data_IF_801307327264
#
_entry.id   IF_801307327264
#
_cell.length_a   1.000
_cell.length_b   1.000
_cell.length_c   1.000
_cell.angle_alpha   90.00
_cell.angle_beta   90.00
_cell.angle_gamma   90.00
#
_symmetry.space_group_name_H-M   'P 1'
#
loop_
_entity.id
_entity.type
_entity.pdbx_description
1 polymer ?
#
# COMPACT_ATOMS: atom_id res chain seq x y z
N UNK A 1 18.66 1.47 -1.49
CA UNK A 1 17.42 -0.04 -1.70
C UNK A 1 17.30 -1.19 -1.24
N UNK A 2 16.27 -1.57 -0.30
CA UNK A 2 16.27 -2.77 0.29
C UNK A 2 16.15 -4.12 -0.45
N UNK A 3 16.55 -5.62 -0.49
CA UNK A 3 15.67 -6.26 -0.85
C UNK A 3 15.26 -7.03 0.10
N UNK A 4 13.87 -7.51 -0.34
CA UNK A 4 12.38 -7.87 0.07
C UNK A 4 12.44 -9.45 0.08
N UNK A 5 12.60 -10.64 0.76
CA UNK A 5 12.71 -12.00 0.17
C UNK A 5 10.81 -12.36 0.75
N UNK A 6 11.01 -12.25 1.80
CA UNK A 6 9.09 -12.55 2.45
C UNK A 6 8.82 -11.45 3.09
N UNK A 7 7.45 -11.09 2.22
CA UNK A 7 6.34 -10.36 3.14
C UNK A 7 4.89 -10.84 3.10
N UNK A 8 4.32 -10.65 4.38
CA UNK A 8 3.13 -11.00 5.00
C UNK A 8 2.22 -9.88 5.32
N UNK A 9 0.90 -9.74 4.61
CA UNK A 9 0.38 -8.32 5.29
C UNK A 9 -0.82 -9.02 5.07
N UNK A 10 -1.65 -8.36 6.53
CA UNK A 10 -2.84 -8.67 6.88
C UNK A 10 -3.96 -7.14 7.10
N UNK A 11 -4.65 -6.93 6.64
CA UNK A 11 -5.34 -5.83 6.44
C UNK A 11 -6.90 -6.46 7.35
N UNK A 12 -7.21 -5.45 8.30
CA UNK A 12 -8.80 -5.67 8.83
C UNK A 12 -8.92 -3.88 8.94
N UNK A 13 -9.97 -4.30 8.05
CA UNK A 13 -11.33 -3.10 7.70
C UNK A 13 -12.27 -3.10 8.82
N UNK A 14 -12.19 -1.96 9.25
CA UNK A 14 -13.13 -1.49 10.01
C UNK A 14 -13.85 -0.41 9.88
N UNK A 15 -15.46 -0.82 9.67
CA UNK A 15 -16.68 -0.34 9.01
C UNK A 15 -17.31 0.93 9.46
N UNK A 16 -15.94 2.27 9.68
CA UNK A 16 -16.67 3.31 10.98
C UNK A 16 -17.83 4.12 9.68
N UNK A 17 -17.87 4.22 8.35
CA UNK A 17 -18.69 4.47 7.05
C UNK A 17 -19.94 4.05 7.88
N UNK A 18 -20.36 2.95 8.31
CA UNK A 18 -21.62 2.32 8.73
C UNK A 18 -22.01 3.38 9.87
N UNK A 19 -20.84 4.01 10.89
CA UNK A 19 -21.44 4.54 12.02
C UNK A 19 -20.98 6.23 11.83
N UNK A 20 -21.31 6.53 10.43
CA UNK A 20 -21.38 8.48 10.52
C UNK A 20 -19.69 9.01 10.18
N UNK A 21 -19.31 7.94 9.63
CA UNK A 21 -17.75 8.85 9.05
C UNK A 21 -18.05 8.40 7.25
N UNK A 22 -17.42 8.87 6.77
CA UNK A 22 -17.39 9.67 5.09
C UNK A 22 -16.39 7.91 4.90
N UNK A 23 -15.79 7.21 5.78
CA UNK A 23 -14.86 6.30 5.54
C UNK A 23 -14.58 4.78 6.27
N UNK A 24 -14.06 3.93 5.22
CA UNK A 24 -13.47 3.07 6.18
C UNK A 24 -12.26 3.11 6.79
N UNK A 25 -11.83 2.59 7.83
CA UNK A 25 -10.47 2.11 8.56
C UNK A 25 -9.98 0.91 7.80
N UNK A 26 -8.69 1.18 7.16
CA UNK A 26 -7.87 -0.30 7.01
C UNK A 26 -6.92 0.18 7.84
N UNK A 27 -6.33 -1.31 8.96
CA UNK A 27 -5.42 -1.39 9.53
C UNK A 27 -4.45 -2.41 9.45
N UNK A 28 -3.38 -2.11 8.82
CA UNK A 28 -2.56 -2.74 8.60
C UNK A 28 -1.35 -3.34 9.21
N UNK A 29 -1.30 -4.91 9.09
CA UNK A 29 -0.27 -5.22 9.98
C UNK A 29 0.80 -6.19 9.03
N UNK A 30 1.71 -5.68 9.16
CA UNK A 30 2.89 -6.29 7.81
C UNK A 30 4.30 -6.84 8.34
N UNK A 31 4.52 -7.82 8.14
CA UNK A 31 5.95 -8.56 8.07
C UNK A 31 6.72 -8.53 7.40
N UNK A 32 8.22 -8.49 7.28
CA UNK A 32 8.55 -8.40 6.14
C UNK A 32 9.95 -9.17 6.61
N UNK A 33 10.75 -9.66 5.48
CA UNK A 33 12.23 -10.22 5.79
C UNK A 33 13.02 -9.20 4.68
N UNK A 34 14.08 -8.80 5.27
CA UNK A 34 14.93 -7.88 4.31
C UNK A 34 16.49 -9.02 4.60
N UNK A 35 17.30 -8.25 2.91
CA UNK A 35 18.60 -8.92 3.49
C UNK A 35 19.78 -8.21 3.89
N UNK A 36 18.97 -7.19 4.93
CA UNK A 36 20.24 -6.34 5.79
C UNK A 36 19.02 -5.21 6.24
N UNK A 37 19.84 -4.72 7.48
CA UNK A 37 19.04 -4.22 9.17
C UNK A 37 18.88 -2.92 8.12
N UNK A 38 17.33 -2.27 8.97
CA UNK A 38 17.02 -1.16 8.22
C UNK A 38 17.78 -0.05 9.36
N UNK A 39 18.77 0.95 8.76
CA UNK A 39 19.34 1.88 9.55
C UNK A 39 18.77 2.90 10.59
N UNK A 40 19.34 2.84 11.83
CA UNK A 40 18.45 4.23 12.50
C UNK A 40 18.04 5.06 11.63
N UNK A 41 18.50 5.70 11.01
CA UNK A 41 18.02 6.97 9.89
C UNK A 41 17.04 6.64 8.66
N UNK A 42 16.78 5.67 8.69
CA UNK A 42 16.42 5.40 7.54
C UNK A 42 14.82 4.85 7.77
N UNK A 43 14.51 5.30 8.21
CA UNK A 43 12.82 5.40 8.81
C UNK A 43 11.89 4.82 7.76
N UNK A 44 10.63 4.27 7.87
CA UNK A 44 9.76 4.14 7.03
C UNK A 44 8.77 4.92 7.51
N UNK A 45 8.01 5.80 5.59
CA UNK A 45 7.15 6.60 5.78
C UNK A 45 5.65 5.99 5.24
N UNK A 46 4.57 6.44 6.12
CA UNK A 46 3.74 5.86 6.48
C UNK A 46 2.39 6.87 5.52
N UNK A 47 1.67 6.98 4.41
CA UNK A 47 0.38 8.20 4.44
C UNK A 47 -0.50 8.58 5.79
N UNK A 48 -0.40 9.41 6.20
CA UNK A 48 -1.60 9.46 7.27
C UNK A 48 -2.48 10.30 5.99
N UNK A 49 -3.78 9.10 5.39
CA UNK A 49 -4.70 9.49 4.46
C UNK A 49 -5.99 10.28 5.05
N UNK A 50 -6.01 10.60 6.32
CA UNK A 50 -6.89 11.43 7.08
C UNK A 50 -6.59 12.83 6.96
N UNK A 51 -5.41 13.09 6.70
CA UNK A 51 -4.78 14.39 6.46
C UNK A 51 -5.01 14.81 5.02
N UNK A 52 -4.60 13.86 4.40
CA UNK A 52 -4.14 14.36 2.93
C UNK A 52 -5.80 14.93 2.39
N UNK A 53 -5.94 16.08 1.52
CA UNK A 53 -7.18 16.50 0.88
C UNK A 53 -7.72 15.99 0.10
N UNK A 54 -9.02 15.96 0.44
CA UNK A 54 -9.87 14.93 -0.65
C UNK A 54 -9.18 15.07 -2.33
N UNK A 55 -9.45 16.18 -2.41
CA UNK A 55 -8.84 16.48 -3.84
C UNK A 55 -7.61 16.06 -4.33
N UNK A 56 -6.67 16.03 -3.50
CA UNK A 56 -5.22 15.71 -3.48
C UNK A 56 -5.54 13.82 -3.81
N UNK A 57 -6.41 13.55 -2.86
CA UNK A 57 -6.22 12.11 -3.18
C UNK A 57 -7.34 11.43 -4.23
N UNK A 58 -8.13 12.41 -4.67
CA UNK A 58 -8.36 11.51 -5.93
C UNK A 58 -7.86 11.72 -7.27
N UNK A 59 -6.92 12.42 -6.93
CA UNK A 59 -5.59 13.33 -8.36
C UNK A 59 -4.54 11.60 -8.13
N UNK A 60 -4.57 10.98 -7.04
CA UNK A 60 -3.47 9.95 -6.60
C UNK A 60 -4.26 9.33 -6.87
N UNK A 61 -5.33 8.97 -6.57
CA UNK A 61 -6.18 7.82 -7.76
C UNK A 61 -6.33 7.49 -8.72
N UNK A 62 -6.78 8.70 -9.69
CA UNK A 62 -6.21 9.16 -11.18
C UNK A 62 -4.92 8.42 -11.79
N UNK A 63 -3.92 9.28 -11.16
CA UNK A 63 -2.40 9.01 -11.64
C UNK A 63 -1.97 7.31 -10.85
N UNK A 64 -3.23 6.49 -10.42
CA UNK A 64 -2.23 5.32 -9.77
C UNK A 64 -1.64 5.13 -9.14
N UNK A 65 -1.19 6.23 -8.41
CA UNK A 65 -0.17 6.20 -7.01
C UNK A 65 -0.40 5.85 -5.75
N UNK A 66 -0.15 4.72 -5.64
CA UNK A 66 -0.26 3.99 -4.63
C UNK A 66 0.81 4.64 -3.56
N UNK A 67 0.02 4.90 -2.59
CA UNK A 67 0.54 5.63 -1.26
C UNK A 67 0.93 4.18 0.14
N UNK A 68 2.26 3.14 -0.30
CA UNK A 68 2.67 2.44 0.38
C UNK A 68 3.56 2.98 1.37
N UNK A 69 4.29 2.11 2.75
CA UNK A 69 5.02 2.14 3.01
C UNK A 69 6.34 2.67 2.16
N UNK A 70 6.83 3.33 2.70
CA UNK A 70 8.44 3.42 1.44
C UNK A 70 9.45 4.17 2.34
N UNK A 71 10.86 3.95 2.76
CA UNK A 71 12.23 3.89 3.15
C UNK A 71 11.87 5.47 2.76
N UNK A 72 12.68 6.21 3.87
CA UNK A 72 12.92 7.53 3.70
C UNK A 72 13.78 8.23 2.78
N UNK A 73 15.14 7.37 2.83
CA UNK A 73 16.09 7.62 1.88
C UNK A 73 15.59 7.12 -0.01
N UNK A 74 14.82 6.68 0.12
CA UNK A 74 13.71 6.42 -1.34
C UNK A 74 13.12 7.43 -1.22
N UNK A 75 12.36 8.28 -0.83
CA UNK A 75 11.69 9.33 -0.91
C UNK A 75 12.39 10.73 -1.42
N UNK A 76 13.63 10.43 -0.26
CA UNK A 76 14.98 11.69 -0.58
C UNK A 76 15.35 11.57 -1.81
N UNK A 77 15.57 10.58 -2.14
CA UNK A 77 16.38 10.11 -3.93
C UNK A 77 15.36 9.97 -4.61
N UNK A 78 13.72 10.33 -4.45
CA UNK A 78 12.86 10.45 -6.03
C UNK A 78 13.13 11.93 -5.73
N UNK A 79 12.93 12.12 -4.44
CA UNK A 79 12.76 13.79 -4.96
C UNK A 79 13.72 14.89 -5.52
N UNK A 80 15.04 13.98 -5.43
CA UNK A 80 16.82 14.80 -5.48
C UNK A 80 16.25 15.30 -6.81
N UNK A 81 15.89 13.33 -7.58
CA UNK A 81 15.98 13.10 -9.41
C UNK A 81 14.83 13.86 -10.16
N UNK A 82 13.63 14.48 -9.39
CA UNK A 82 12.46 15.20 -9.59
C UNK A 82 13.32 16.21 -9.46
N UNK A 83 13.87 17.14 -8.84
CA UNK A 83 14.41 18.26 -8.78
C UNK A 83 15.38 18.68 -9.77
N UNK A 84 16.12 17.60 -9.91
CA UNK A 84 17.04 17.73 -10.79
C UNK A 84 16.80 17.82 -12.49
N UNK A 85 15.77 16.78 -12.57
CA UNK A 85 14.86 16.56 -13.95
C UNK A 85 14.19 17.81 -14.27
N UNK A 86 13.57 18.22 -12.83
CA UNK A 86 12.54 19.62 -13.25
C UNK A 86 13.75 20.70 -13.21
N UNK A 87 14.90 20.50 -13.36
CA UNK A 87 15.90 21.88 -13.80
C UNK A 87 15.72 21.93 -15.41
N UNK A 88 15.53 20.41 -16.22
CA UNK A 88 15.54 20.60 -17.70
C UNK A 88 14.47 21.13 -18.40
N UNK A 89 14.69 22.07 -19.40
CA UNK A 89 13.67 23.11 -19.82
C UNK A 89 13.56 22.34 -21.16
N UNK A 90 14.08 21.33 -21.37
CA UNK A 90 13.38 20.17 -22.31
C UNK A 90 12.53 18.56 -21.92
N UNK A 91 12.36 19.30 -20.56
CA UNK A 91 11.43 17.94 -20.27
C UNK A 91 9.97 17.57 -20.58
N UNK A 92 9.49 16.56 -21.12
CA UNK A 92 8.04 16.62 -21.14
C UNK A 92 7.33 16.08 -19.92
N UNK A 93 6.82 17.52 -19.89
CA UNK A 93 6.03 17.81 -18.84
C UNK A 93 4.69 16.74 -18.23
N UNK A 94 5.22 15.25 -18.23
CA UNK A 94 4.36 14.26 -17.70
C UNK A 94 4.43 14.20 -16.22
N UNK A 95 3.29 14.62 -15.20
CA UNK A 95 3.39 14.17 -13.98
C UNK A 95 4.32 13.37 -13.45
N UNK A 96 5.25 12.71 -13.32
CA UNK A 96 5.57 11.63 -12.74
C UNK A 96 5.27 11.60 -11.18
N UNK A 97 5.31 10.24 -10.97
CA UNK A 97 5.17 9.68 -9.83
C UNK A 97 5.66 10.56 -8.47
N UNK A 98 7.15 10.96 -8.73
CA UNK A 98 8.39 11.52 -7.76
C UNK A 98 7.48 13.06 -7.67
N UNK A 99 6.40 13.95 -8.92
CA UNK A 99 5.99 14.95 -9.05
C UNK A 99 5.44 14.83 -7.53
N UNK A 100 4.00 13.51 -7.54
CA UNK A 100 3.25 13.22 -6.93
C UNK A 100 3.90 13.13 -5.10
N UNK A 101 4.94 12.24 -4.90
CA UNK A 101 5.03 12.33 -3.94
C UNK A 101 6.00 13.30 -3.36
N UNK A 102 5.96 14.54 -4.04
CA UNK A 102 6.54 15.70 -3.71
C UNK A 102 5.45 16.65 -2.75
N UNK A 103 4.17 16.12 -3.78
CA UNK A 103 3.13 17.18 -2.94
C UNK A 103 2.40 16.24 -1.62
N UNK A 104 2.70 14.81 -1.83
CA UNK A 104 1.99 14.25 -0.47
C UNK A 104 3.32 14.10 0.37
N UNK A 105 4.10 14.22 0.67
CA UNK A 105 5.44 14.73 1.72
C UNK A 105 4.86 14.71 3.23
N UNK A 106 4.21 15.96 3.37
CA UNK A 106 4.32 17.19 3.97
C UNK A 106 3.02 16.15 4.86
N UNK A 107 2.24 14.92 4.32
CA UNK A 107 0.84 13.89 4.74
C UNK A 107 1.93 13.33 5.01
N UNK A 108 3.10 12.52 5.13
CA UNK A 108 3.65 11.07 5.52
C UNK A 108 4.23 11.32 6.66
N UNK A 109 3.86 10.31 7.70
CA UNK A 109 4.51 10.52 9.37
C UNK A 109 5.42 8.99 9.22
N UNK A 110 6.64 9.61 10.32
CA UNK A 110 7.67 8.66 10.28
C UNK A 110 7.12 7.50 11.20
N UNK A 111 7.25 6.03 10.28
CA UNK A 111 7.49 4.99 12.15
C UNK A 111 8.81 4.12 11.88
N UNK A 112 8.52 3.28 13.55
CA UNK A 112 10.11 2.87 13.74
C UNK A 112 9.64 1.84 13.00
N UNK A 113 10.12 0.80 11.90
CA UNK A 113 9.57 -0.91 11.66
C UNK A 113 10.19 -1.68 13.44
N UNK A 114 9.38 -1.96 13.91
CA UNK A 114 10.21 -3.40 15.36
C UNK A 114 10.61 -4.26 14.37
N UNK A 115 12.05 -4.77 14.75
CA UNK A 115 12.81 -5.63 14.42
C UNK A 115 12.23 -6.96 14.99
N UNK A 116 11.74 -7.64 14.77
CA UNK A 116 11.33 -9.23 15.25
C UNK A 116 12.40 -10.05 14.87
N UNK A 117 12.89 -10.81 16.37
CA UNK A 117 14.25 -11.77 16.28
C UNK A 117 15.74 -11.24 15.91
N UNK A 118 16.55 -12.20 15.06
CA UNK A 118 18.00 -12.23 14.25
C UNK A 118 17.36 -11.44 13.23
N UNK A 119 16.85 -12.14 11.79
CA UNK A 119 17.50 -12.61 10.23
C UNK A 119 16.57 -11.24 9.90
N UNK A 120 16.55 -10.43 10.33
CA UNK A 120 15.79 -9.23 9.74
C UNK A 120 14.73 -8.83 9.09
N UNK A 121 13.88 -9.23 10.31
CA UNK A 121 12.35 -9.78 10.22
C UNK A 121 11.87 -8.33 10.63
N UNK A 122 10.55 -7.65 10.10
CA UNK A 122 10.42 -6.73 10.85
C UNK A 122 9.30 -6.04 10.62
N UNK A 123 8.31 -6.10 11.82
CA UNK A 123 6.82 -5.65 12.14
C UNK A 123 6.67 -4.08 11.89
N UNK A 124 5.53 -4.14 11.06
CA UNK A 124 5.41 -2.99 10.73
C UNK A 124 3.69 -2.99 10.81
N UNK A 125 3.02 -1.43 11.78
CA UNK A 125 1.43 -1.71 11.78
C UNK A 125 1.01 -0.02 11.38
N UNK A 126 0.21 0.12 10.92
CA UNK A 126 -0.37 1.57 10.62
C UNK A 126 -1.83 1.14 10.34
N UNK A 127 -2.34 2.55 9.79
CA UNK A 127 -4.05 2.51 9.58
C UNK A 127 -3.96 3.54 8.22
N UNK A 128 -4.89 3.94 7.50
CA UNK A 128 -5.79 4.59 6.53
C UNK A 128 -6.77 4.34 6.43
N UNK A 129 -7.49 5.54 5.61
CA UNK A 129 -8.88 6.04 5.22
C UNK A 129 -9.33 5.61 3.87
N UNK A 130 -10.38 4.43 4.08
CA UNK A 130 -10.40 4.06 2.55
C UNK A 130 -12.19 4.84 2.15
N UNK A 131 -11.75 5.51 1.36
CA UNK A 131 -13.26 6.34 0.72
C UNK A 131 -13.83 5.38 -0.01
N UNK A 132 -15.14 5.75 0.02
CA UNK A 132 -15.79 4.74 -1.41
C UNK A 132 -15.87 5.80 -2.48
N UNK A 133 -15.86 4.69 -3.58
CA UNK A 133 -15.75 5.47 -5.08
C UNK A 133 -17.34 6.64 -5.04
N UNK A 134 -17.19 7.55 -5.49
CA UNK A 134 -18.09 8.63 -5.46
C UNK A 134 -18.88 7.91 -6.39
N UNK A 135 -18.93 7.50 -7.82
CA UNK A 135 -19.70 6.71 -8.59
C UNK A 135 -20.91 5.56 -8.27
N UNK A 136 -19.85 4.63 -7.71
CA UNK A 136 -20.30 2.81 -7.68
C UNK A 136 -20.91 2.67 -5.92
N UNK A 137 -20.34 3.79 -4.50
CA UNK A 137 -20.53 3.77 -3.45
C UNK A 137 -19.63 2.02 -2.86
N UNK A 138 -18.84 1.60 -3.59
CA UNK A 138 -17.70 0.69 -3.30
C UNK A 138 -16.55 1.26 -2.70
N UNK A 139 -16.19 0.44 -2.00
CA UNK A 139 -14.84 1.02 -1.45
C UNK A 139 -13.73 -0.14 -2.24
N UNK A 140 -12.26 0.66 -2.49
CA UNK A 140 -11.23 -0.05 -3.27
C UNK A 140 -10.50 -0.27 -1.96
N UNK A 141 -9.77 -1.69 -1.62
CA UNK A 141 -8.72 -1.90 -0.70
C UNK A 141 -7.38 -2.02 -1.62
N UNK A 142 -6.28 -1.25 -1.59
CA UNK A 142 -5.22 -1.47 -2.61
C UNK A 142 -4.20 -2.26 -1.70
N UNK A 143 -3.69 -3.22 -1.86
CA UNK A 143 -2.87 -3.80 -1.11
C UNK A 143 -1.32 -3.31 -1.76
N UNK A 144 -0.24 -2.49 -1.10
CA UNK A 144 0.58 -2.28 -1.16
C UNK A 144 1.93 -3.07 -1.19
N UNK A 145 2.00 -4.30 -1.93
CA UNK A 145 3.12 -5.18 -2.17
C UNK A 145 3.90 -5.28 -3.16
N UNK A 146 5.42 -4.95 -2.89
CA UNK A 146 6.12 -4.84 -1.97
C UNK A 146 6.01 -3.61 -1.70
N UNK A 147 6.04 -3.03 -0.61
CA UNK A 147 6.44 -1.80 -0.21
C UNK A 147 7.58 -0.98 -1.11
N UNK A 148 7.63 0.63 -1.60
CA UNK A 148 8.35 1.16 -2.37
C UNK A 148 9.37 1.19 -1.94
N UNK A 149 10.75 1.25 -2.62
CA UNK A 149 11.83 1.25 -2.61
C UNK A 149 12.67 -0.30 -1.95
N UNK A 150 11.49 -1.51 -1.76
CA UNK A 150 12.09 -2.65 -1.40
C UNK A 150 11.85 -3.02 -2.94
N UNK A 151 13.09 -4.15 -3.06
CA UNK A 151 13.02 -4.97 -4.39
C UNK A 151 12.67 -6.44 -3.93
N UNK A 152 11.64 -6.60 -4.79
CA UNK A 152 11.28 -8.15 -4.51
C UNK A 152 12.56 -9.33 -5.73
N UNK A 153 12.91 -10.00 -5.67
CA UNK A 153 13.63 -10.52 -6.43
C UNK A 153 13.07 -11.97 -6.33
N UNK A 154 13.03 -12.85 -8.12
CA UNK A 154 12.55 -13.96 -8.52
C UNK A 154 12.75 -14.98 -7.28
N UNK A 155 11.59 -15.55 -6.92
CA UNK A 155 11.86 -16.61 -5.29
C UNK A 155 10.88 -15.85 -4.51
N UNK A 156 11.04 -14.47 -4.28
CA UNK A 156 10.53 -13.78 -3.15
C UNK A 156 8.71 -14.26 -3.09
N UNK A 157 8.54 -14.59 -2.12
CA UNK A 157 7.19 -15.01 -1.62
C UNK A 157 6.49 -13.27 -0.77
N UNK A 158 4.98 -13.14 -1.47
CA UNK A 158 3.86 -12.46 -0.89
C UNK A 158 2.97 -13.52 -0.10
N UNK A 159 2.32 -12.96 0.99
CA UNK A 159 1.07 -13.36 1.53
C UNK A 159 0.41 -12.00 1.82
N UNK A 160 -1.04 -12.17 1.31
CA UNK A 160 -1.81 -10.90 1.44
C UNK A 160 -2.75 -11.23 2.64
N UNK A 161 -3.47 -10.87 3.14
CA UNK A 161 -5.12 -11.53 3.69
C UNK A 161 -5.58 -10.20 3.88
N UNK A 162 -6.49 -10.05 3.43
CA UNK A 162 -8.21 -8.89 3.79
C UNK A 162 -8.75 -9.62 4.77
N UNK A 163 -9.55 -9.09 5.94
CA UNK A 163 -10.42 -9.31 6.58
C UNK A 163 -11.60 -8.10 6.29
N UNK A 164 -12.62 -8.55 5.42
CA UNK A 164 -13.92 -7.52 5.38
C UNK A 164 -14.77 -7.37 6.41
N UNK A 165 -15.35 -6.00 6.76
CA UNK A 165 -16.19 -5.75 7.45
C UNK A 165 -17.55 -7.32 7.13
N UNK A 166 -18.22 -7.70 8.69
CA UNK A 166 -19.20 -8.45 8.39
C UNK A 166 -20.81 -7.70 7.91
N UNK A 167 -21.37 -8.48 7.18
CA UNK A 167 -22.11 -8.14 5.83
C UNK A 167 -21.53 -7.65 4.95
N UNK A 168 -20.49 -7.44 4.47
CA UNK A 168 -20.26 -6.82 3.33
C UNK A 168 -20.10 -7.95 1.90
N UNK A 169 -20.15 -7.41 1.18
CA UNK A 169 -19.95 -8.15 0.00
C UNK A 169 -18.85 -8.08 -0.97
N UNK A 170 -17.64 -8.91 -1.30
CA UNK A 170 -16.59 -8.98 -2.08
C UNK A 170 -16.93 -8.64 -3.71
N UNK A 171 -17.12 -7.47 -4.14
CA UNK A 171 -17.30 -7.66 -5.75
C UNK A 171 -16.42 -8.17 -6.77
N UNK A 172 -14.99 -7.51 -6.18
CA UNK A 172 -14.03 -8.19 -6.93
C UNK A 172 -12.67 -8.13 -6.12
N UNK A 173 -11.87 -9.40 -6.22
CA UNK A 173 -10.35 -9.50 -5.72
C UNK A 173 -10.11 -9.73 -7.29
N UNK A 174 -9.10 -9.27 -7.62
CA UNK A 174 -7.69 -9.33 -8.69
C UNK A 174 -6.36 -8.31 -8.27
N UNK A 175 -5.59 -9.23 -8.96
CA UNK A 175 -4.19 -8.36 -8.92
C UNK A 175 -3.81 -8.88 -10.22
N UNK A 176 -2.16 -8.45 -10.37
CA UNK A 176 -1.50 -8.37 -11.64
C UNK A 176 -0.25 -8.71 -11.08
N UNK A 177 0.19 -9.65 -12.01
CA UNK A 177 1.95 -9.79 -11.75
C UNK A 177 2.50 -8.57 -12.37
N UNK A 178 3.93 -8.71 -12.02
CA UNK A 178 4.89 -7.84 -12.76
C UNK A 178 5.10 -7.30 -14.18
N UNK A 179 4.62 -8.85 -14.85
CA UNK A 179 4.09 -8.68 -16.43
C UNK A 179 2.85 -8.08 -16.67
N UNK A 180 2.06 -7.78 -15.99
CA UNK A 180 0.57 -7.59 -16.07
C UNK A 180 -0.49 -8.44 -16.41
N UNK A 181 -0.05 -9.56 -15.65
CA UNK A 181 -1.01 -10.75 -15.75
C UNK A 181 -1.92 -10.83 -14.87
N UNK A 182 -3.14 -11.25 -15.21
CA UNK A 182 -3.98 -11.03 -14.24
C UNK A 182 -4.24 -11.84 -13.41
N UNK A 183 -4.55 -11.99 -11.95
CA UNK A 183 -4.07 -12.58 -10.64
C UNK A 183 -5.18 -12.56 -10.11
N UNK A 184 -5.38 -14.09 -9.89
CA UNK A 184 -6.74 -14.23 -8.87
C UNK A 184 -6.47 -14.94 -7.30
N UNK A 185 -7.64 -14.03 -6.65
CA UNK A 185 -7.33 -14.60 -5.01
C UNK A 185 -7.52 -16.16 -5.09
N UNK A 186 -6.21 -16.73 -3.90
CA UNK A 186 -6.08 -18.04 -3.99
C UNK A 186 -7.42 -18.25 -3.00
N UNK A 187 -8.29 -17.63 -2.07
CA UNK A 187 -9.31 -17.79 -1.46
C UNK A 187 -10.08 -16.78 -1.09
N UNK A 188 -11.25 -17.06 -1.72
CA UNK A 188 -12.72 -16.30 -1.05
C UNK A 188 -13.57 -17.20 -0.12
N UNK A 189 -13.38 -16.50 0.79
CA UNK A 189 -14.07 -16.99 1.98
C UNK A 189 -14.52 -16.46 3.33
N UNK A 190 -15.68 -17.04 3.62
CA UNK A 190 -16.33 -15.89 5.13
C UNK A 190 -15.89 -16.85 6.70
N UNK A 191 -15.53 -15.76 7.43
CA UNK A 191 -15.09 -16.72 8.57
C UNK A 191 -16.14 -15.35 9.48
N UNK A 192 -17.10 -16.46 10.24
CA UNK A 192 -17.59 -15.52 11.32
C UNK A 192 -18.29 -14.54 10.95
N UNK A 193 -19.14 -14.79 9.80
CA UNK A 193 -19.74 -13.31 8.69
C UNK A 193 -19.32 -12.42 8.49
N UNK A 194 -17.44 -12.59 7.93
CA UNK A 194 -16.68 -11.50 7.89
C UNK A 194 -16.10 -12.26 6.79
N UNK A 195 -16.48 -11.52 5.39
CA UNK A 195 -15.56 -12.10 4.15
C UNK A 195 -14.14 -11.74 4.25
N UNK A 196 -13.12 -13.04 4.03
CA UNK A 196 -11.54 -13.00 4.16
C UNK A 196 -11.40 -13.42 2.68
N UNK A 197 -10.75 -12.45 2.05
CA UNK A 197 -9.65 -12.33 0.23
C UNK A 197 -8.09 -12.57 1.44
N UNK A 198 -7.88 -13.64 0.73
CA UNK A 198 -6.21 -14.33 0.67
C UNK A 198 -5.88 -14.50 -1.02
N UNK A 199 -4.40 -13.93 -0.94
CA UNK A 199 -3.41 -14.13 -2.09
C UNK A 199 -1.96 -14.91 -1.38
N UNK A 200 -1.63 -15.79 -2.20
CA UNK A 200 0.00 -16.50 -1.79
C UNK A 200 0.37 -16.08 -3.06
N UNK A 201 1.43 -15.41 -3.69
CA UNK A 201 2.07 -14.80 -4.59
C UNK A 201 3.93 -14.85 -4.53
N UNK A 202 4.48 -15.43 -5.75
CA UNK A 202 5.98 -14.84 -5.71
C UNK A 202 6.06 -13.45 -6.39
N UNK A 203 7.27 -13.06 -5.91
CA UNK A 203 7.82 -11.72 -7.05
C UNK A 203 6.87 -10.57 -6.51
N UNK A 204 6.86 -9.41 -7.52
CA UNK A 204 6.00 -8.11 -7.00
C UNK A 204 4.70 -8.24 -7.57
N UNK A 205 3.78 -8.51 -6.91
CA UNK A 205 2.21 -8.14 -7.52
C UNK A 205 1.31 -6.67 -6.68
N UNK A 206 0.87 -6.60 -8.00
CA UNK A 206 -0.34 -5.47 -7.13
C UNK A 206 -1.51 -6.49 -7.03
N UNK A 207 -1.92 -6.08 -5.66
CA UNK A 207 -3.95 -6.40 -5.26
C UNK A 207 -4.53 -5.26 -5.10
N UNK A 208 -5.93 -5.82 -5.67
CA UNK A 208 -6.91 -5.05 -5.67
C UNK A 208 -8.13 -5.71 -5.36
N UNK A 209 -9.00 -5.54 -4.14
CA UNK A 209 -10.19 -5.80 -3.27
C UNK A 209 -10.90 -4.86 -3.20
N UNK A 210 -12.27 -4.93 -4.12
CA UNK A 210 -13.50 -4.18 -4.04
C UNK A 210 -14.62 -4.93 -3.35
N UNK A 211 -15.03 -4.04 -2.53
CA UNK A 211 -16.11 -4.70 -1.93
C UNK A 211 -17.24 -3.29 -1.52
N UNK A 212 -18.55 -3.90 -1.27
CA UNK A 212 -19.89 -3.06 -0.99
C UNK A 212 -20.42 -3.75 0.30
N UNK A 213 -21.30 -2.89 1.27
CA UNK A 213 -22.19 -3.43 2.01
C UNK A 213 -23.76 -3.16 1.64
#
# INVERSE_FOLDING_TARGET
MYTCHNQETLITVIPTSRHGQPYDIARVEAIFQLDQPITENDLLLVPEMEKIPKDLLEMLKLSKVNLAPMPESYVNEALSDFAQESADPNRDRETSEDAMLGLVRRYLTKINPQQIGTDYFYRVSYEYSVFPNSQTGSFFLYAAVPFKGFNMPAGSQVRFISVLPTGSRVINATGTDINSQPLSADMDDVAQGKPVVSYFWQNDPDFVVEYTY
#
